data_IF_435464592029
#
_entry.id   IF_435464592029
#
_cell.length_a   1.000
_cell.length_b   1.000
_cell.length_c   1.000
_cell.angle_alpha   90.00
_cell.angle_beta   90.00
_cell.angle_gamma   90.00
#
_symmetry.space_group_name_H-M   'P 1'
#
loop_
_entity.id
_entity.type
_entity.pdbx_description
1 polymer ?
#
# COMPACT_ATOMS: atom_id res chain seq x y z
N UNK A 1 1.26 -28.57 18.60
CA UNK A 1 1.82 -28.17 17.47
C UNK A 1 2.80 -28.99 17.46
N UNK A 2 3.18 -29.62 15.93
CA UNK A 2 4.44 -30.15 15.45
C UNK A 2 5.33 -29.55 14.57
N UNK A 3 6.75 -29.51 15.56
CA UNK A 3 7.85 -28.77 15.13
C UNK A 3 7.19 -29.13 13.53
N UNK A 4 7.73 -27.95 12.04
CA UNK A 4 7.82 -28.49 11.04
C UNK A 4 9.13 -28.11 10.82
N UNK A 5 9.74 -29.48 10.82
CA UNK A 5 11.59 -29.19 9.87
C UNK A 5 11.20 -28.93 8.63
N UNK A 6 10.36 -28.65 7.78
CA UNK A 6 10.87 -28.38 6.78
C UNK A 6 10.81 -26.57 6.48
N UNK A 7 10.13 -26.36 7.13
CA UNK A 7 9.38 -24.60 7.63
C UNK A 7 11.47 -24.04 8.00
N UNK A 8 11.41 -24.74 9.24
CA UNK A 8 13.10 -24.54 9.69
C UNK A 8 13.39 -24.62 8.85
N UNK A 9 14.10 -25.43 8.21
CA UNK A 9 15.23 -25.58 7.12
C UNK A 9 15.09 -24.41 5.74
N UNK A 10 14.30 -24.10 5.69
CA UNK A 10 13.76 -22.76 4.78
C UNK A 10 14.01 -21.54 5.64
N UNK A 11 13.65 -21.44 6.95
CA UNK A 11 13.88 -20.15 7.47
C UNK A 11 15.95 -20.15 7.62
N UNK A 12 16.34 -21.07 8.15
CA UNK A 12 17.51 -21.38 8.40
C UNK A 12 18.72 -20.87 7.10
N UNK A 13 18.14 -21.68 5.77
CA UNK A 13 18.64 -20.95 4.36
C UNK A 13 18.39 -19.55 4.34
N UNK A 14 17.03 -18.79 4.97
CA UNK A 14 17.10 -17.33 4.73
C UNK A 14 18.23 -16.76 5.68
N UNK A 15 17.93 -17.09 7.02
CA UNK A 15 19.44 -16.61 7.56
C UNK A 15 20.65 -16.58 7.36
N UNK A 16 21.08 -17.47 6.65
CA UNK A 16 22.61 -17.64 5.57
C UNK A 16 22.39 -16.97 4.99
N UNK A 17 21.37 -16.24 4.14
CA UNK A 17 21.37 -15.60 2.97
C UNK A 17 21.26 -16.34 2.16
N UNK A 18 21.10 -17.81 1.64
CA UNK A 18 21.33 -18.65 0.62
C UNK A 18 19.91 -19.29 0.83
N UNK A 19 18.75 -18.04 0.38
CA UNK A 19 17.49 -18.25 0.21
C UNK A 19 16.79 -18.77 -1.26
N UNK A 20 16.09 -19.26 -1.46
CA UNK A 20 15.27 -19.16 -2.72
C UNK A 20 13.93 -18.30 -3.12
N UNK A 21 13.38 -17.95 -4.30
CA UNK A 21 12.43 -17.49 -4.03
C UNK A 21 11.28 -18.99 -3.83
N UNK A 22 11.42 -19.90 -4.03
CA UNK A 22 10.79 -20.66 -3.47
C UNK A 22 10.51 -21.15 -1.90
N UNK A 23 11.69 -20.89 -1.79
CA UNK A 23 12.04 -20.91 0.39
C UNK A 23 10.93 -20.03 0.49
N UNK A 24 10.56 -18.62 0.56
CA UNK A 24 10.11 -17.57 0.56
C UNK A 24 8.82 -18.23 0.09
N UNK A 25 8.44 -18.43 -0.68
CA UNK A 25 6.95 -18.18 -1.64
C UNK A 25 6.28 -19.73 -0.33
N UNK A 26 6.98 -21.16 0.23
CA UNK A 26 6.56 -22.17 0.93
C UNK A 26 6.14 -21.44 1.97
N UNK A 27 6.91 -20.56 2.70
CA UNK A 27 7.45 -20.03 4.29
C UNK A 27 6.08 -19.07 4.57
N UNK A 28 5.58 -18.32 3.15
CA UNK A 28 4.74 -17.07 3.53
C UNK A 28 3.36 -17.46 3.08
N UNK A 29 3.45 -19.03 1.92
CA UNK A 29 1.93 -20.27 2.50
C UNK A 29 1.33 -20.69 3.44
N UNK A 30 2.49 -21.16 4.34
CA UNK A 30 2.61 -22.12 5.41
C UNK A 30 2.38 -21.14 6.50
N UNK A 31 2.68 -19.66 6.79
CA UNK A 31 2.43 -18.76 7.71
C UNK A 31 1.17 -18.22 7.60
N UNK A 32 0.44 -18.26 6.08
CA UNK A 32 -0.72 -17.79 5.75
C UNK A 32 -2.02 -17.91 7.03
N UNK A 33 -1.73 -18.83 7.41
CA UNK A 33 -2.87 -19.46 7.89
C UNK A 33 -2.53 -19.29 9.72
N UNK A 34 -1.19 -19.36 9.54
CA UNK A 34 -0.68 -19.08 11.60
C UNK A 34 -0.29 -17.86 11.22
N UNK A 35 -0.67 -16.86 11.14
CA UNK A 35 -0.10 -15.20 11.09
C UNK A 35 -0.41 -14.65 12.06
N UNK A 36 -1.03 -15.28 13.33
CA UNK A 36 -1.31 -14.84 14.68
C UNK A 36 -1.70 -12.90 14.70
N UNK A 37 -2.32 -12.40 13.96
CA UNK A 37 -2.62 -11.00 13.21
C UNK A 37 -1.67 -9.95 12.55
N UNK A 38 -0.56 -10.46 11.98
CA UNK A 38 0.32 -10.52 11.29
C UNK A 38 -0.53 -10.57 10.50
N UNK A 39 -0.60 -8.95 9.75
CA UNK A 39 -1.32 -8.65 8.17
C UNK A 39 -0.98 -8.88 7.23
N UNK A 40 0.42 -8.06 7.37
CA UNK A 40 1.55 -8.43 5.92
C UNK A 40 1.83 -10.22 5.79
N UNK A 41 2.09 -10.60 6.48
CA UNK A 41 2.47 -11.88 6.18
C UNK A 41 1.09 -12.89 5.35
N UNK A 42 0.32 -12.08 5.89
CA UNK A 42 -1.41 -13.02 5.46
C UNK A 42 -1.37 -12.51 4.10
N UNK A 43 -1.17 -11.26 3.78
CA UNK A 43 -1.05 -10.30 2.47
C UNK A 43 -0.29 -10.91 1.45
N UNK A 44 1.07 -11.17 1.81
CA UNK A 44 2.11 -11.98 0.52
C UNK A 44 2.27 -12.99 0.99
N UNK A 45 1.53 -13.86 1.91
CA UNK A 45 0.79 -14.95 1.38
C UNK A 45 -0.21 -15.74 0.83
N UNK A 46 -0.98 -14.62 1.12
CA UNK A 46 -2.52 -14.79 -0.30
C UNK A 46 -1.73 -14.25 -1.91
N UNK A 47 -0.82 -13.09 -2.00
CA UNK A 47 -0.80 -12.71 -2.99
C UNK A 47 0.28 -14.27 -3.96
N UNK A 48 1.20 -14.83 -2.75
CA UNK A 48 1.88 -16.40 -2.96
C UNK A 48 0.57 -17.41 -3.58
N UNK A 49 -0.31 -17.31 -2.87
CA UNK A 49 -1.31 -18.33 -3.31
C UNK A 49 -2.41 -18.05 -4.68
N UNK A 50 -2.71 -17.27 -4.60
CA UNK A 50 -3.48 -16.29 -5.63
C UNK A 50 -2.44 -14.67 -6.89
N UNK A 51 -1.85 -15.12 -7.15
CA UNK A 51 -1.11 -13.89 -8.31
C UNK A 51 -2.28 -12.76 -8.40
N UNK A 52 -3.13 -13.58 -9.62
CA UNK A 52 -4.04 -13.04 -10.51
C UNK A 52 -4.76 -11.61 -9.78
N UNK A 53 -5.42 -11.93 -9.00
CA UNK A 53 -6.57 -10.51 -8.25
C UNK A 53 -6.42 -10.47 -6.63
N UNK A 54 -6.61 -9.76 -6.65
CA UNK A 54 -6.87 -9.16 -4.77
C UNK A 54 -8.05 -8.37 -4.61
N UNK A 55 -9.21 -8.76 -4.12
CA UNK A 55 -10.36 -8.42 -3.81
C UNK A 55 -10.57 -7.50 -2.20
N UNK A 56 -9.14 -8.83 -1.50
CA UNK A 56 -9.09 -7.98 0.05
C UNK A 56 -7.67 -7.78 0.51
N UNK A 57 -7.43 -7.01 1.73
CA UNK A 57 -6.41 -7.03 2.49
C UNK A 57 -5.86 -5.47 2.33
N UNK A 58 -4.54 -5.18 2.46
CA UNK A 58 -4.28 -4.01 3.32
C UNK A 58 -3.86 -3.18 1.68
N UNK A 59 -3.33 -3.89 0.86
CA UNK A 59 -2.88 -3.18 -0.28
C UNK A 59 -4.32 -2.81 -1.20
N UNK A 60 -5.26 -3.45 -1.16
CA UNK A 60 -6.59 -3.53 -1.99
C UNK A 60 -7.45 -2.27 -0.85
N UNK A 61 -7.60 -2.44 0.36
CA UNK A 61 -8.07 -1.37 0.72
C UNK A 61 -7.62 0.26 0.76
N UNK A 62 -6.30 0.32 1.01
CA UNK A 62 -5.16 1.30 0.28
C UNK A 62 -6.07 1.73 -0.76
N UNK A 63 -6.13 0.70 -1.74
CA UNK A 63 -6.17 1.47 -3.38
C UNK A 63 -7.86 1.95 -3.67
N UNK A 64 -8.11 1.60 -2.68
CA UNK A 64 -9.86 1.71 -2.80
C UNK A 64 -10.05 3.17 -2.26
N UNK A 65 -9.23 3.29 -1.04
CA UNK A 65 -9.41 4.37 -0.37
C UNK A 65 -8.92 5.97 -1.56
N UNK A 66 -7.92 5.62 -2.04
CA UNK A 66 -7.12 6.45 -2.57
C UNK A 66 -7.78 6.75 -3.83
N UNK A 67 -8.56 5.54 -4.43
CA UNK A 67 -9.25 5.75 -5.55
C UNK A 67 -10.47 6.63 -5.25
N UNK A 68 -11.31 6.08 -4.04
CA UNK A 68 -12.56 6.96 -3.66
C UNK A 68 -12.19 8.61 -3.87
N UNK A 69 -10.72 9.11 -3.20
CA UNK A 69 -10.09 10.08 -2.62
C UNK A 69 -9.83 10.61 -3.78
N UNK A 70 -9.49 10.21 -4.73
CA UNK A 70 -8.67 10.98 -6.23
C UNK A 70 -10.04 11.05 -6.56
N UNK A 71 -11.21 10.20 -7.36
CA UNK A 71 -12.62 10.36 -8.00
C UNK A 71 -13.10 11.52 -7.10
N UNK A 72 -13.62 11.47 -6.13
CA UNK A 72 -14.17 12.80 -5.74
C UNK A 72 -13.46 14.28 -5.75
N UNK A 73 -12.38 14.14 -5.75
CA UNK A 73 -11.21 15.58 -6.02
C UNK A 73 -11.25 15.86 -7.79
N UNK A 74 -11.61 14.98 -8.53
CA UNK A 74 -10.82 15.03 -9.62
C UNK A 74 -12.69 15.53 -10.45
N UNK A 75 -13.55 14.80 -10.12
CA UNK A 75 -15.22 15.46 -10.27
C UNK A 75 -15.20 16.78 -9.75
N UNK A 76 -14.60 17.37 -8.99
CA UNK A 76 -14.71 18.79 -8.52
C UNK A 76 -13.71 19.78 -9.30
N UNK A 77 -12.84 19.24 -9.50
CA UNK A 77 -11.80 19.80 -10.76
C UNK A 77 -12.42 19.73 -11.91
N UNK A 78 -12.95 19.07 -12.25
CA UNK A 78 -13.71 18.80 -13.81
C UNK A 78 -14.79 19.77 -13.81
N UNK A 79 -15.63 20.22 -12.98
CA UNK A 79 -16.78 20.83 -12.65
C UNK A 79 -16.31 22.37 -12.58
N UNK A 80 -15.60 22.56 -11.58
CA UNK A 80 -14.64 24.00 -11.80
C UNK A 80 -14.04 24.25 -12.57
N UNK A 81 -13.44 23.01 -13.36
CA UNK A 81 -12.77 23.63 -15.15
C UNK A 81 -14.15 24.00 -16.09
N UNK A 82 -15.11 23.08 -16.15
CA UNK A 82 -16.51 23.80 -16.92
C UNK A 82 -17.07 24.55 -16.54
N UNK A 83 -16.57 25.12 -15.73
CA UNK A 83 -18.22 26.20 -14.84
C UNK A 83 -19.36 25.56 -14.60
N UNK A 84 -19.44 24.26 -14.05
CA UNK A 84 -20.81 23.55 -13.57
C UNK A 84 -20.74 23.64 -11.93
N UNK A 85 -21.89 23.40 -11.74
CA UNK A 85 -21.92 23.27 -10.25
C UNK A 85 -21.14 21.56 -9.80
N UNK A 86 -20.10 22.45 -8.56
CA UNK A 86 -19.18 20.91 -8.45
C UNK A 86 -20.02 19.71 -7.19
N UNK A 87 -20.58 19.10 -8.17
CA UNK A 87 -20.83 17.64 -7.30
C UNK A 87 -20.20 17.79 -6.32
N UNK A 88 -21.02 17.27 -5.07
CA UNK A 88 -20.86 16.60 -3.78
C UNK A 88 -22.11 16.22 -2.77
N UNK A 89 -22.34 15.40 -2.61
CA UNK A 89 -23.43 14.70 -1.93
C UNK A 89 -22.54 14.73 -0.05
N UNK A 90 -23.37 15.30 0.73
CA UNK A 90 -23.09 15.59 2.39
C UNK A 90 -22.43 14.23 2.47
N UNK A 91 -22.69 13.32 2.29
CA UNK A 91 -22.34 11.60 2.28
C UNK A 91 -20.95 11.55 1.80
N UNK A 92 -20.64 12.30 0.19
CA UNK A 92 -19.28 12.08 0.34
C UNK A 92 -17.94 12.70 0.39
N UNK A 93 -18.46 13.65 1.54
CA UNK A 93 -17.53 14.03 2.43
C UNK A 93 -17.06 13.49 3.86
N UNK A 94 -18.02 12.36 4.01
CA UNK A 94 -17.53 11.73 5.21
C UNK A 94 -16.84 10.45 4.86
N UNK A 95 -17.43 9.78 3.87
CA UNK A 95 -16.71 8.81 3.08
C UNK A 95 -15.19 8.94 2.64
N UNK A 96 -15.02 10.03 2.07
CA UNK A 96 -13.54 10.79 1.51
C UNK A 96 -12.88 11.12 2.90
N UNK A 97 -13.74 11.36 4.01
CA UNK A 97 -13.03 11.96 4.86
C UNK A 97 -12.04 11.07 5.70
N UNK A 98 -12.88 9.89 5.85
CA UNK A 98 -12.77 8.57 6.81
C UNK A 98 -11.68 7.86 5.81
N UNK A 99 -11.61 7.56 4.55
CA UNK A 99 -10.59 6.84 3.55
C UNK A 99 -9.22 7.97 3.85
N UNK A 100 -9.62 8.98 3.83
CA UNK A 100 -8.15 9.93 4.10
C UNK A 100 -7.67 9.72 5.33
N UNK A 101 -8.86 9.30 6.43
CA UNK A 101 -8.20 9.27 7.65
C UNK A 101 -7.20 7.72 7.75
N UNK A 102 -8.09 6.72 6.95
CA UNK A 102 -7.58 5.63 6.91
C UNK A 102 -6.12 5.28 6.25
N UNK A 103 -5.48 6.39 5.32
CA UNK A 103 -4.46 6.16 4.95
C UNK A 103 -3.41 6.79 5.77
N UNK A 104 -4.22 7.73 6.77
CA UNK A 104 -3.13 8.29 7.15
C UNK A 104 -2.45 7.61 8.86
N UNK A 105 -1.27 7.64 9.26
CA UNK A 105 -0.40 6.60 9.73
C UNK A 105 -0.90 7.56 11.66
N UNK A 106 -1.07 6.58 12.33
CA UNK A 106 -1.17 6.82 13.44
C UNK A 106 0.04 7.57 14.32
N UNK A 107 0.89 7.78 13.68
CA UNK A 107 2.18 8.70 14.38
C UNK A 107 1.94 9.80 13.66
N UNK A 108 1.49 10.19 12.71
CA UNK A 108 1.49 11.62 11.75
C UNK A 108 0.12 12.06 12.62
N UNK A 109 -0.90 11.58 13.23
CA UNK A 109 -1.71 11.84 13.99
C UNK A 109 -1.74 12.47 15.17
N UNK A 110 -0.72 11.60 15.85
CA UNK A 110 -0.29 12.03 17.21
C UNK A 110 0.67 13.48 17.04
N UNK A 111 1.92 13.34 15.87
CA UNK A 111 2.33 14.62 15.60
C UNK A 111 1.46 15.95 15.29
N UNK A 112 0.53 15.59 14.56
CA UNK A 112 -0.02 17.04 14.06
C UNK A 112 -1.00 17.75 14.34
N UNK A 113 -2.37 16.38 14.95
CA UNK A 113 -3.32 16.52 15.72
C UNK A 113 -3.42 16.38 16.98
N UNK A 114 -2.26 15.81 17.58
CA UNK A 114 -2.19 15.50 19.38
C UNK A 114 -3.49 14.82 19.50
N UNK A 115 -3.99 13.84 19.20
CA UNK A 115 -5.18 13.02 18.99
C UNK A 115 -4.82 11.54 18.34
N UNK A 116 -5.74 10.75 19.44
CA UNK A 116 -6.05 9.26 18.78
C UNK A 116 -6.38 9.09 17.77
N UNK A 117 -6.62 7.99 16.71
CA UNK A 117 -7.55 8.38 15.65
C UNK A 117 -8.88 7.92 16.23
N UNK A 118 -9.80 7.40 17.05
CA UNK A 118 -10.70 6.96 17.56
C UNK A 118 -11.18 8.42 17.97
N UNK A 119 -10.55 9.63 18.47
CA UNK A 119 -11.02 10.72 18.45
C UNK A 119 -11.33 11.89 17.41
N UNK A 120 -10.37 11.30 16.42
CA UNK A 120 -10.51 11.95 14.54
C UNK A 120 -11.76 11.24 14.42
N UNK A 121 -12.13 10.51 14.37
CA UNK A 121 -13.32 9.99 13.78
C UNK A 121 -14.41 10.39 14.32
N UNK A 122 -14.67 10.49 15.83
CA UNK A 122 -15.89 11.07 16.35
C UNK A 122 -16.16 12.34 15.87
N UNK A 123 -14.75 13.01 15.65
CA UNK A 123 -14.91 14.87 15.56
C UNK A 123 -15.11 14.67 14.15
N UNK A 124 -14.62 14.05 12.96
CA UNK A 124 -15.23 13.91 11.82
C UNK A 124 -16.13 13.81 11.63
N UNK A 125 -17.43 12.77 12.22
CA UNK A 125 -18.42 12.10 12.57
C UNK A 125 -19.85 13.28 13.04
N UNK A 126 -18.73 14.12 14.33
CA UNK A 126 -19.41 15.09 14.41
C UNK A 126 -19.61 16.20 13.41
N UNK A 127 -18.50 16.52 13.06
CA UNK A 127 -18.72 17.74 11.86
C UNK A 127 -19.84 17.75 10.86
N UNK A 128 -19.54 16.41 10.48
CA UNK A 128 -20.32 15.74 9.08
C UNK A 128 -21.74 15.89 9.71
N UNK A 129 -22.40 15.75 10.44
CA UNK A 129 -23.43 16.00 11.30
C UNK A 129 -24.30 17.62 11.64
N UNK A 130 -23.19 18.46 11.53
CA UNK A 130 -23.43 19.46 11.04
C UNK A 130 -23.64 20.04 9.71
N UNK A 131 -23.30 19.48 8.79
CA UNK A 131 -23.45 19.53 7.60
C UNK A 131 -24.61 19.59 7.18
N UNK A 132 -25.40 21.31 6.61
CA UNK A 132 -26.64 20.97 6.16
C UNK A 132 -26.57 21.52 4.41
N UNK A 133 -25.81 21.43 3.84
CA UNK A 133 -26.07 21.60 2.20
C UNK A 133 -24.54 21.59 2.18
N UNK A 134 -24.42 21.84 0.95
CA UNK A 134 -22.94 21.87 -0.01
C UNK A 134 -23.22 22.92 -1.46
N UNK A 135 -21.99 24.12 -0.81
CA UNK A 135 -22.22 25.00 -1.64
C UNK A 135 -20.80 25.27 -2.36
N UNK A 136 -20.95 25.22 -3.67
CA UNK A 136 -19.34 25.19 -4.82
C UNK A 136 -18.50 24.36 -4.34
N UNK A 137 -19.25 23.17 -3.63
CA UNK A 137 -18.22 21.93 -3.36
C UNK A 137 -17.83 22.30 -2.04
N UNK A 138 -18.20 23.41 -1.37
CA UNK A 138 -17.75 23.31 0.46
C UNK A 138 -18.81 22.80 1.38
N UNK A 139 -19.08 22.86 2.32
CA UNK A 139 -19.85 22.25 3.28
C UNK A 139 -20.34 23.29 4.15
N UNK A 140 -21.45 23.85 3.60
CA UNK A 140 -22.34 24.44 4.97
C UNK A 140 -22.82 23.74 6.27
N UNK A 141 -22.16 24.71 7.26
CA UNK A 141 -22.56 24.01 8.43
C UNK A 141 -23.45 24.89 9.52
N UNK A 142 -24.81 24.26 9.92
CA UNK A 142 -25.42 25.02 10.46
C UNK A 142 -25.56 25.33 11.92
N UNK A 143 -23.74 25.09 12.31
CA UNK A 143 -23.69 26.00 13.31
C UNK A 143 -22.26 25.87 13.16
N UNK A 144 -21.17 26.53 14.38
CA UNK A 144 -19.86 26.86 14.46
C UNK A 144 -19.18 25.68 14.76
N UNK A 145 -18.34 25.11 14.11
CA UNK A 145 -16.93 23.98 14.08
C UNK A 145 -16.90 24.33 15.47
N UNK A 146 -16.36 23.54 16.45
CA UNK A 146 -14.82 23.71 17.70
C UNK A 146 -14.20 23.64 16.63
N UNK A 147 -12.49 24.24 17.82
CA UNK A 147 -11.53 24.30 17.01
C UNK A 147 -10.97 22.90 16.65
N UNK A 148 -11.26 22.26 17.26
CA UNK A 148 -10.62 20.34 17.31
C UNK A 148 -10.82 20.02 16.36
N UNK A 149 -12.91 20.42 15.66
CA UNK A 149 -13.44 19.89 14.97
C UNK A 149 -12.95 20.15 13.26
N UNK A 150 -12.88 21.87 13.18
CA UNK A 150 -12.00 22.42 12.09
C UNK A 150 -10.86 21.99 11.72
N UNK A 151 -10.04 21.84 13.21
CA UNK A 151 -8.81 21.03 12.72
C UNK A 151 -8.57 20.01 11.66
N UNK A 152 -9.55 19.37 12.29
CA UNK A 152 -9.89 17.61 11.42
C UNK A 152 -10.22 18.12 10.45
N UNK A 153 -11.23 19.02 10.12
CA UNK A 153 -11.81 18.65 8.75
C UNK A 153 -10.83 19.15 7.29
N UNK A 154 -9.93 20.73 7.68
CA UNK A 154 -8.62 20.98 7.45
C UNK A 154 -7.89 20.17 6.93
N UNK A 155 -7.56 19.31 7.88
CA UNK A 155 -6.95 17.68 7.35
C UNK A 155 -7.36 16.86 6.13
N UNK A 156 -8.81 16.46 6.45
CA UNK A 156 -9.53 15.63 5.62
C UNK A 156 -10.53 15.64 4.84
N UNK A 157 -10.91 16.68 4.82
CA UNK A 157 -12.08 16.90 3.65
C UNK A 157 -11.43 17.33 2.22
N UNK A 158 -10.26 17.52 2.09
CA UNK A 158 -9.57 18.45 1.18
C UNK A 158 -8.16 17.65 1.08
N UNK A 159 -7.51 17.34 1.72
CA UNK A 159 -6.10 16.79 2.01
C UNK A 159 -6.31 15.09 1.23
N UNK A 160 -5.56 15.05 0.52
CA UNK A 160 -5.06 13.71 0.03
C UNK A 160 -3.60 12.95 0.70
N UNK A 161 -3.80 11.95 1.87
CA UNK A 161 -2.75 11.93 2.66
C UNK A 161 -1.99 10.90 1.50
N UNK A 162 -1.02 11.19 0.96
CA UNK A 162 -0.29 9.90 -0.15
C UNK A 162 0.93 9.71 1.00
N UNK A 163 0.26 8.51 1.42
CA UNK A 163 1.16 7.04 2.16
C UNK A 163 1.12 6.24 2.16
N UNK A 164 2.53 5.68 2.11
CA UNK A 164 2.66 4.34 1.81
C UNK A 164 1.86 3.47 2.70
N UNK A 165 0.75 2.52 2.00
CA UNK A 165 -0.03 1.40 2.98
C UNK A 165 1.56 0.62 3.98
N UNK A 166 2.09 0.16 3.43
CA UNK A 166 2.90 -0.46 4.38
C UNK A 166 4.51 0.01 3.62
N UNK A 167 5.78 -0.33 4.97
CA UNK A 167 6.82 -0.47 4.39
C UNK A 167 7.69 -1.75 4.63
N UNK A 168 9.18 -1.69 4.57
CA UNK A 168 9.69 -2.84 4.84
C UNK A 168 9.89 -3.24 5.83
N UNK A 169 9.71 -2.50 7.36
CA UNK A 169 10.76 -2.71 8.29
C UNK A 169 9.00 -3.50 9.29
N UNK A 170 8.01 -2.29 8.15
CA UNK A 170 6.54 -3.64 8.64
C UNK A 170 6.13 -4.94 8.25
N UNK A 171 6.83 -5.11 6.77
CA UNK A 171 6.52 -6.61 6.60
C UNK A 171 7.69 -7.14 7.42
N UNK A 172 9.08 -6.60 7.32
CA UNK A 172 10.12 -7.70 8.65
C UNK A 172 9.39 -8.17 9.56
N UNK A 173 9.04 -6.75 10.00
CA UNK A 173 8.26 -7.16 12.04
C UNK A 173 7.41 -8.04 11.99
N UNK A 174 6.46 -8.56 10.98
CA UNK A 174 5.51 -9.30 10.77
C UNK A 174 5.70 -10.70 10.44
N UNK A 175 6.44 -10.73 9.81
CA UNK A 175 7.34 -11.90 9.51
C UNK A 175 7.98 -12.25 11.27
N UNK A 176 8.97 -11.85 11.40
CA UNK A 176 9.80 -12.40 12.55
C UNK A 176 8.90 -12.61 13.91
N UNK A 177 7.61 -11.41 14.13
CA UNK A 177 6.59 -11.72 14.59
C UNK A 177 5.67 -13.84 14.61
N UNK A 178 5.54 -13.94 13.49
CA UNK A 178 5.53 -15.08 13.00
C UNK A 178 6.08 -16.53 13.04
N UNK A 179 7.54 -16.04 12.72
CA UNK A 179 8.65 -16.96 12.80
C UNK A 179 8.56 -17.68 14.28
N UNK A 180 8.65 -16.54 15.58
CA UNK A 180 8.46 -16.74 17.05
C UNK A 180 8.05 -17.44 17.34
N UNK A 181 6.29 -16.66 16.72
CA UNK A 181 5.66 -17.57 17.44
C UNK A 181 4.87 -18.85 16.93
N UNK A 182 5.40 -19.03 15.80
CA UNK A 182 5.18 -20.82 14.97
C UNK A 182 6.65 -21.37 15.70
N UNK A 183 7.31 -20.72 16.66
CA UNK A 183 8.50 -21.56 17.37
C UNK A 183 9.96 -21.98 16.01
N UNK A 184 9.87 -20.76 14.94
CA UNK A 184 10.84 -21.11 13.82
C UNK A 184 12.09 -20.67 14.15
N UNK A 185 11.98 -19.50 15.04
CA UNK A 185 13.52 -18.77 15.30
C UNK A 185 13.35 -18.69 16.71
N UNK A 186 14.49 -18.19 17.38
CA UNK A 186 14.52 -17.68 18.78
C UNK A 186 14.89 -16.28 18.16
N UNK A 187 14.82 -15.36 19.70
CA UNK A 187 15.47 -14.03 19.90
C UNK A 187 16.62 -13.63 19.46
N UNK A 188 17.82 -14.51 19.43
CA UNK A 188 18.91 -14.14 18.91
C UNK A 188 19.03 -14.62 17.27
N UNK A 189 18.45 -14.75 16.95
CA UNK A 189 17.97 -15.07 15.63
C UNK A 189 16.84 -13.77 14.73
N UNK A 190 16.67 -12.93 15.40
CA UNK A 190 15.78 -11.66 14.91
C UNK A 190 16.12 -10.44 14.45
N UNK A 191 17.58 -10.16 15.27
CA UNK A 191 18.55 -9.37 14.27
C UNK A 191 19.17 -10.04 13.18
N UNK A 192 19.41 -11.03 12.74
CA UNK A 192 20.06 -11.79 11.52
C UNK A 192 19.10 -11.73 10.37
N UNK A 193 17.08 -12.05 10.92
CA UNK A 193 16.23 -12.15 10.04
C UNK A 193 16.49 -10.79 9.66
N UNK A 194 16.23 -9.19 10.33
CA UNK A 194 16.35 -8.06 9.78
C UNK A 194 17.27 -7.24 8.82
N UNK A 195 18.56 -8.44 9.15
CA UNK A 195 19.62 -8.16 7.85
C UNK A 195 18.97 -8.36 6.59
N UNK A 196 17.74 -9.31 6.49
CA UNK A 196 17.36 -9.85 5.38
C UNK A 196 15.99 -9.70 4.83
N UNK A 197 15.58 -7.91 5.21
CA UNK A 197 14.86 -7.27 4.46
C UNK A 197 14.47 -7.11 3.24
N UNK A 198 15.76 -7.29 2.64
CA UNK A 198 15.47 -6.26 1.31
C UNK A 198 15.34 -7.75 0.86
N UNK A 199 15.95 -8.94 0.79
CA UNK A 199 15.16 -10.51 0.05
C UNK A 199 14.24 -10.07 0.02
N UNK A 200 12.99 -10.13 1.34
CA UNK A 200 12.22 -10.83 1.78
C UNK A 200 11.26 -9.43 1.17
N UNK A 201 11.26 -8.14 0.98
CA UNK A 201 10.71 -7.10 0.19
C UNK A 201 10.86 -7.36 -1.48
N UNK A 202 12.23 -7.60 -1.86
CA UNK A 202 11.89 -8.02 -3.40
C UNK A 202 11.22 -9.44 -4.05
N UNK A 203 11.09 -9.92 -2.70
CA UNK A 203 9.75 -11.63 -2.81
C UNK A 203 8.76 -10.95 -2.63
N UNK A 204 8.35 -9.90 -1.74
CA UNK A 204 6.75 -9.39 -2.01
C UNK A 204 6.57 -8.81 -3.06
N UNK A 205 7.41 -7.84 -3.12
CA UNK A 205 7.36 -7.49 -4.93
C UNK A 205 6.86 -7.80 -5.86
N UNK A 206 7.74 -8.69 -5.70
CA UNK A 206 7.67 -10.05 -7.29
C UNK A 206 6.30 -10.31 -7.42
N UNK A 207 5.60 -11.40 -6.19
CA UNK A 207 4.29 -11.87 -5.69
C UNK A 207 3.19 -10.74 -5.90
N UNK A 208 4.02 -9.53 -5.33
CA UNK A 208 2.46 -8.37 -5.58
C UNK A 208 2.36 -7.57 -7.49
N UNK A 209 3.48 -8.05 -8.30
CA UNK A 209 3.86 -7.21 -9.51
C UNK A 209 2.60 -7.74 -10.94
N UNK A 210 2.42 -7.47 -10.86
CA UNK A 210 1.07 -7.22 -12.41
C UNK A 210 -0.08 -7.90 -11.68
N UNK A 211 -0.28 -7.91 -10.24
CA UNK A 211 -1.36 -8.51 -9.93
C UNK A 211 -2.71 -7.42 -9.82
N UNK A 212 -3.90 -7.75 -10.21
CA UNK A 212 -5.31 -7.37 -10.56
C UNK A 212 -5.91 -6.64 -8.83
N UNK A 213 -6.20 -5.28 -8.79
CA UNK A 213 -7.49 -5.39 -7.81
C UNK A 213 -8.50 -4.54 -8.50
N UNK A 214 -9.65 -4.93 -8.34
CA UNK A 214 -10.70 -4.77 -8.38
C UNK A 214 -11.30 -3.21 -7.85
N UNK A 215 -12.22 -2.66 -8.61
CA UNK A 215 -12.47 -1.21 -7.63
C UNK A 215 -14.36 -1.17 -7.80
N UNK A 216 -14.95 -0.39 -7.19
CA UNK A 216 -16.52 0.26 -7.02
C UNK A 216 -16.15 0.38 -8.86
N UNK A 217 -17.39 0.17 -9.25
CA UNK A 217 -17.58 0.36 -10.58
C UNK A 217 -17.02 -0.28 -11.73
N UNK A 218 -16.49 -1.14 -11.50
CA UNK A 218 -15.73 -2.31 -12.61
C UNK A 218 -14.45 -1.88 -13.06
N UNK A 219 -13.85 -0.70 -12.19
CA UNK A 219 -12.50 -0.26 -12.88
C UNK A 219 -11.33 -1.50 -12.04
N UNK A 220 -10.24 -1.60 -12.47
CA UNK A 220 -9.13 -2.65 -12.20
C UNK A 220 -8.10 -1.70 -12.27
N UNK A 221 -7.35 -1.67 -10.84
CA UNK A 221 -5.83 -1.38 -10.39
C UNK A 221 -4.89 -2.37 -11.10
N UNK A 222 -3.99 -1.93 -11.38
CA UNK A 222 -3.03 -3.25 -11.50
C UNK A 222 -1.81 -2.50 -11.02
N UNK A 223 -0.81 -3.34 -10.03
CA UNK A 223 0.32 -3.51 -9.37
C UNK A 223 1.03 -3.40 -10.04
N UNK A 224 1.97 -2.28 -10.11
CA UNK A 224 3.45 -2.35 -10.44
C UNK A 224 4.58 -2.45 -9.88
N UNK A 225 5.92 -2.86 -10.39
CA UNK A 225 6.98 -2.24 -9.03
C UNK A 225 7.22 -1.00 -10.10
N UNK A 226 7.67 0.28 -9.35
CA UNK A 226 7.96 1.29 -9.64
C UNK A 226 9.44 1.54 -8.80
N UNK A 227 9.68 2.83 -9.30
CA UNK A 227 10.83 3.74 -8.80
C UNK A 227 10.37 4.82 -7.85
N UNK A 228 10.88 4.95 -7.16
CA UNK A 228 11.04 5.79 -6.17
C UNK A 228 12.14 6.89 -5.65
N UNK A 229 12.29 7.73 -5.63
CA UNK A 229 13.76 9.27 -5.10
C UNK A 229 13.23 8.92 -3.68
N UNK A 230 13.73 8.34 -3.02
CA UNK A 230 14.35 8.38 -1.74
C UNK A 230 15.46 8.89 -0.70
N UNK A 231 15.57 9.93 0.13
CA UNK A 231 16.94 9.74 0.79
C UNK A 231 18.16 9.93 -0.15
N UNK A 232 18.23 10.61 -1.28
CA UNK A 232 19.24 10.30 -2.39
C UNK A 232 19.52 9.07 -3.40
N UNK A 233 18.76 8.23 -2.93
CA UNK A 233 18.57 6.99 -3.86
C UNK A 233 17.89 6.78 -4.62
N UNK A 234 17.50 6.20 -5.38
CA UNK A 234 16.66 5.58 -6.40
C UNK A 234 16.68 4.17 -5.78
N UNK A 235 15.18 3.79 -4.99
CA UNK A 235 14.65 2.80 -4.53
C UNK A 235 13.33 1.88 -5.41
N UNK A 236 13.21 0.79 -5.12
CA UNK A 236 12.25 -0.08 -5.86
C UNK A 236 10.44 0.25 -5.15
N UNK A 237 9.31 0.32 -5.86
CA UNK A 237 8.32 0.13 -4.63
C UNK A 237 7.44 -0.82 -5.41
N UNK A 238 6.24 -0.67 -4.56
CA UNK A 238 5.19 -1.47 -5.42
C UNK A 238 4.08 0.30 -5.78
N UNK A 239 3.56 0.12 -6.69
CA UNK A 239 2.59 1.06 -6.98
C UNK A 239 1.57 0.50 -7.60
N UNK A 240 0.13 1.19 -7.46
CA UNK A 240 -1.03 0.51 -8.14
C UNK A 240 -1.63 1.85 -9.11
N UNK A 241 -1.73 1.59 -10.16
CA UNK A 241 -2.06 2.00 -11.23
C UNK A 241 -3.63 1.97 -11.87
N UNK A 242 -4.38 3.36 -11.58
CA UNK A 242 -5.85 3.03 -11.44
C UNK A 242 -6.15 3.85 -13.05
N UNK A 243 -6.80 2.47 -14.11
CA UNK A 243 -6.94 3.57 -15.25
C UNK A 243 -8.07 4.96 -15.16
N UNK A 244 -8.05 5.74 -16.05
CA UNK A 244 -8.68 6.85 -15.84
C UNK A 244 -9.02 7.34 -17.98
N UNK A 245 -10.35 7.32 -17.82
CA UNK A 245 -10.98 7.66 -19.05
C UNK A 245 -10.97 8.88 -19.06
N UNK A 246 -9.82 9.86 -19.76
CA UNK A 246 -10.01 11.06 -19.88
C UNK A 246 -10.12 11.54 -21.37
N UNK A 247 -10.53 10.34 -21.88
CA UNK A 247 -10.40 10.53 -24.04
C UNK A 247 -9.06 10.30 -24.17
N UNK A 248 -8.03 9.59 -23.44
CA UNK A 248 -6.49 9.94 -23.87
C UNK A 248 -5.99 8.14 -23.57
N UNK A 249 -5.79 7.42 -24.23
CA UNK A 249 -5.24 6.18 -23.92
C UNK A 249 -4.08 6.61 -22.74
N UNK A 250 -3.43 5.28 -22.50
CA UNK A 250 -2.63 5.51 -21.16
C UNK A 250 -2.84 6.21 -20.14
N UNK A 251 -3.56 6.62 -19.63
CA UNK A 251 -3.76 7.50 -18.12
C UNK A 251 -4.24 6.79 -17.30
N UNK A 252 -3.60 7.07 -16.22
CA UNK A 252 -3.57 6.29 -14.90
C UNK A 252 -3.27 7.22 -13.85
N UNK A 253 -4.30 7.21 -12.45
CA UNK A 253 -3.67 7.69 -11.54
C UNK A 253 -2.62 6.80 -10.53
N UNK A 254 -1.81 7.25 -10.20
CA UNK A 254 -0.58 6.45 -9.17
C UNK A 254 -0.96 6.42 -7.47
N UNK A 255 -0.84 5.36 -6.75
CA UNK A 255 -0.91 5.15 -5.37
C UNK A 255 0.25 4.52 -5.25
N UNK A 256 0.99 4.82 -3.90
CA UNK A 256 1.92 4.41 -3.61
C UNK A 256 1.81 3.29 -2.35
N UNK A 257 2.42 1.99 -2.75
CA UNK A 257 1.81 1.30 -1.72
C UNK A 257 2.69 0.16 -0.53
N UNK A 258 3.40 0.02 -1.76
CA UNK A 258 5.09 -0.94 -0.71
C UNK A 258 6.09 0.14 -0.82
N UNK A 259 6.77 0.78 0.22
CA UNK A 259 8.01 1.16 0.53
C UNK A 259 9.21 0.03 0.75
N UNK A 260 10.10 0.42 -0.13
CA UNK A 260 11.78 -0.54 0.13
C UNK A 260 12.81 0.09 0.34
N UNK A 261 13.70 -0.17 0.77
CA UNK A 261 15.08 0.09 0.83
C UNK A 261 15.95 -0.47 -0.25
N UNK A 262 14.74 -1.53 -1.10
CA UNK A 262 15.94 -2.10 -2.28
C UNK A 262 16.29 -0.65 -3.65
N UNK A 263 17.24 -0.56 -3.63
CA UNK A 263 18.39 0.12 -4.45
C UNK A 263 17.69 -0.62 -5.63
N UNK A 264 17.89 0.51 -6.67
CA UNK A 264 17.48 -0.36 -8.11
C UNK A 264 18.70 -0.75 -8.67
N UNK A 265 19.69 -0.31 -8.56
CA UNK A 265 21.48 -0.93 -9.16
C UNK A 265 21.33 -2.61 -8.56
N UNK A 266 20.80 -2.44 -7.60
CA UNK A 266 21.09 -4.08 -6.71
C UNK A 266 20.60 -5.10 -6.99
N UNK A 267 19.06 -4.51 -7.55
CA UNK A 267 17.89 -5.74 -7.16
C UNK A 267 17.63 -5.99 -8.72
N UNK A 268 17.33 -4.91 -9.41
CA UNK A 268 17.58 -4.94 -11.28
C UNK A 268 18.84 -5.09 -12.15
N UNK A 269 18.58 -6.26 -12.91
CA UNK A 269 19.77 -6.27 -13.88
C UNK A 269 19.98 -5.37 -14.61
N UNK A 270 21.12 -4.47 -14.74
CA UNK A 270 21.65 -3.45 -15.82
C UNK A 270 20.84 -3.76 -17.47
N UNK A 271 20.59 -4.39 -17.58
CA UNK A 271 20.12 -4.42 -19.35
C UNK A 271 18.71 -3.86 -18.99
N UNK A 272 17.84 -4.63 -18.21
CA UNK A 272 16.57 -4.04 -17.99
C UNK A 272 16.16 -2.48 -17.57
N UNK A 273 17.39 -2.13 -16.57
CA UNK A 273 17.15 -0.95 -16.36
C UNK A 273 17.20 0.04 -17.39
N UNK A 274 17.75 -0.10 -18.65
CA UNK A 274 17.58 0.32 -19.99
C UNK A 274 16.22 0.29 -20.51
N UNK A 275 15.78 -0.56 -20.97
CA UNK A 275 14.69 -1.02 -21.33
C UNK A 275 13.26 -1.46 -21.14
N UNK A 276 13.19 -1.17 -19.39
CA UNK A 276 11.68 -1.80 -19.09
C UNK A 276 11.48 -0.52 -18.52
N UNK A 277 11.63 0.31 -18.22
CA UNK A 277 11.07 1.73 -16.92
C UNK A 277 10.74 2.79 -17.75
N UNK A 278 9.74 3.20 -18.58
CA UNK A 278 9.35 4.36 -18.59
C UNK A 278 9.58 5.26 -17.03
N UNK A 279 9.72 6.71 -17.41
CA UNK A 279 10.23 7.43 -15.94
C UNK A 279 8.66 7.84 -15.54
N UNK A 280 7.42 7.51 -16.12
CA UNK A 280 6.19 7.58 -15.37
C UNK A 280 5.60 6.53 -15.37
N UNK A 281 5.75 5.06 -15.80
CA UNK A 281 4.75 3.91 -15.71
C UNK A 281 5.31 2.65 -15.24
N UNK A 282 6.00 2.88 -14.00
CA UNK A 282 6.65 1.58 -13.79
C UNK A 282 6.73 0.42 -14.74
N UNK A 283 7.50 -1.05 -14.25
CA UNK A 283 7.40 -1.73 -15.23
C UNK A 283 6.33 -2.47 -15.52
N UNK A 284 5.89 -2.47 -16.55
CA UNK A 284 4.46 -3.26 -17.08
C UNK A 284 4.71 -4.74 -17.68
N UNK A 285 6.40 -5.17 -17.58
CA UNK A 285 6.07 -6.12 -18.49
C UNK A 285 6.90 -7.35 -17.19
N UNK A 286 6.04 -8.45 -17.27
CA UNK A 286 5.90 -9.67 -15.99
C UNK A 286 7.66 -9.54 -15.32
N UNK A 287 7.76 -9.90 -14.59
CA UNK A 287 9.06 -9.99 -13.80
C UNK A 287 8.95 -11.07 -12.39
N UNK A 288 10.14 -12.17 -12.69
CA UNK A 288 10.31 -13.02 -11.54
C UNK A 288 12.27 -12.97 -10.85
N UNK A 289 11.90 -13.35 -9.50
CA UNK A 289 13.31 -13.31 -8.91
C UNK A 289 14.08 -14.22 -9.81
N UNK A 290 15.36 -14.17 -10.31
CA UNK A 290 16.36 -14.93 -10.97
C UNK A 290 17.05 -16.10 -9.98
N UNK A 291 18.00 -16.53 -10.19
CA UNK A 291 18.83 -17.92 -9.53
C UNK A 291 19.73 -16.96 -9.04
N UNK A 292 19.96 -15.40 -8.84
CA UNK A 292 20.83 -15.00 -7.81
C UNK A 292 20.03 -13.99 -7.17
N UNK A 293 18.67 -14.05 -7.23
CA UNK A 293 17.76 -13.46 -6.20
C UNK A 293 17.51 -11.95 -6.67
N UNK A 294 17.66 -11.61 -8.27
CA UNK A 294 17.53 -10.53 -8.49
C UNK A 294 16.34 -10.60 -9.22
N UNK A 295 15.47 -9.27 -9.52
CA UNK A 295 14.32 -9.51 -10.48
C UNK A 295 15.04 -9.28 -11.73
N UNK A 296 14.40 -9.67 -12.35
CA UNK A 296 14.75 -10.40 -14.22
C UNK A 296 13.29 -10.01 -15.01
N UNK A 297 13.64 -9.22 -15.89
CA UNK A 297 12.04 -9.07 -16.65
C UNK A 297 12.05 -10.38 -17.49
N UNK A 298 10.65 -10.80 -17.61
CA UNK A 298 10.61 -11.88 -18.97
C UNK A 298 10.52 -11.12 -20.44
N UNK A 299 11.22 -11.80 -20.96
CA UNK A 299 11.11 -11.90 -22.78
C UNK A 299 10.30 -12.12 -23.31
#
# INVERSE_FOLDING_TARGET
MTFDKGLRIRVERLLAGAHHARDLDELFLALRQRSFGAKLVREIGDFSAHRQERDQGIACKSIQNFALLMGFSWRRDTARREGLPIPGDIDDFLSTSLAALEMDHDDNLRATLRMPRGQVVKLLRSAHRKIVDVRDGQPVFSEELSPKERAVCDRYFFAVPLQWAFDEDNLVGDLATCLVKNRLICDEELEILKTRGQEIAVFAMDRMHLSSVPLPGGTVATLHIGREWADGDENLSINAHIPVDIGRPNVFLMTLLFKTRCRVEHWLEPREFAEALQPASGIIEPVEINAAGKLQVLV
#
